data_IF_812420996220
#
_entry.id   IF_812420996220
#
_cell.length_a   1.000
_cell.length_b   1.000
_cell.length_c   1.000
_cell.angle_alpha   90.00
_cell.angle_beta   90.00
_cell.angle_gamma   90.00
#
_symmetry.space_group_name_H-M   'P 1'
#
loop_
_entity.id
_entity.type
_entity.pdbx_description
1 polymer ?
#
# COMPACT_ATOMS: atom_id res chain seq x y z
N UNK A 1 2.12 11.21 -13.87
CA UNK A 1 1.91 12.40 -13.41
C UNK A 1 2.94 13.26 -14.19
N UNK A 2 2.63 14.11 -15.02
CA UNK A 2 2.70 14.93 -15.89
C UNK A 2 3.46 16.08 -15.99
N UNK A 3 2.80 16.66 -14.94
CA UNK A 3 3.50 18.19 -14.53
C UNK A 3 4.21 18.35 -13.37
N UNK A 4 5.08 18.88 -13.94
CA UNK A 4 5.90 18.74 -12.46
C UNK A 4 5.71 20.09 -11.75
N UNK A 5 6.18 19.44 -10.08
CA UNK A 5 5.75 20.23 -9.20
C UNK A 5 7.03 21.19 -8.82
N UNK A 6 6.87 22.66 -8.30
CA UNK A 6 7.98 23.41 -8.35
C UNK A 6 7.92 23.12 -6.63
N UNK A 7 9.36 22.71 -6.43
CA UNK A 7 9.65 22.33 -4.57
C UNK A 7 10.40 23.35 -4.20
N UNK A 8 10.90 24.48 -5.16
CA UNK A 8 11.76 25.42 -4.61
C UNK A 8 11.60 25.95 -3.67
N UNK A 9 10.39 26.70 -3.34
CA UNK A 9 9.45 27.37 -1.95
C UNK A 9 9.26 26.52 -0.75
N UNK A 10 8.92 25.39 -0.78
CA UNK A 10 8.93 24.42 0.19
C UNK A 10 10.01 23.72 1.03
N UNK A 11 10.09 24.76 2.44
CA UNK A 11 11.35 23.71 3.75
C UNK A 11 10.55 22.31 3.93
N UNK A 12 11.28 21.21 3.49
CA UNK A 12 10.67 19.87 3.66
C UNK A 12 10.14 19.60 5.24
N UNK A 13 11.90 19.87 6.04
CA UNK A 13 11.82 20.42 7.40
C UNK A 13 10.31 20.63 8.32
N UNK A 14 9.79 21.75 7.87
CA UNK A 14 8.52 22.05 8.30
C UNK A 14 7.47 21.19 8.47
N UNK A 15 7.37 20.21 7.45
CA UNK A 15 6.61 19.09 7.10
C UNK A 15 5.81 19.40 5.25
N UNK A 16 5.95 18.22 5.29
CA UNK A 16 4.90 18.30 4.15
C UNK A 16 4.29 16.30 3.73
N UNK A 17 3.35 16.48 3.49
CA UNK A 17 2.62 14.88 2.92
C UNK A 17 2.79 14.74 1.56
N UNK A 18 3.70 14.34 0.97
CA UNK A 18 3.72 13.91 -0.49
C UNK A 18 2.43 13.18 -0.55
N UNK A 19 1.52 13.13 -1.35
CA UNK A 19 0.77 12.24 -2.58
C UNK A 19 1.09 11.49 -3.45
N UNK A 20 1.39 10.38 -2.98
CA UNK A 20 2.08 9.44 -4.48
C UNK A 20 0.89 8.39 -4.84
N UNK A 21 1.22 8.43 -5.91
CA UNK A 21 0.31 7.37 -6.80
C UNK A 21 1.56 6.20 -7.05
N UNK A 22 1.54 5.28 -5.97
CA UNK A 22 2.39 3.89 -5.91
C UNK A 22 2.39 3.16 -7.63
N UNK A 23 3.54 2.67 -7.60
CA UNK A 23 3.24 2.14 -9.04
C UNK A 23 3.60 0.93 -8.57
N UNK A 24 3.13 -0.07 -9.80
CA UNK A 24 2.78 -1.54 -9.36
C UNK A 24 3.81 -2.43 -9.39
N UNK A 25 4.37 -3.23 -8.25
CA UNK A 25 5.33 -3.77 -8.35
C UNK A 25 6.28 -3.09 -7.23
N UNK A 26 6.44 -1.94 -6.99
CA UNK A 26 7.17 -1.05 -5.78
C UNK A 26 6.72 -1.39 -4.20
N UNK A 27 7.41 -1.91 -3.84
CA UNK A 27 6.97 -1.52 -1.85
C UNK A 27 6.38 -0.24 -1.16
N UNK A 28 5.85 -0.16 -0.46
CA UNK A 28 5.70 1.19 -0.04
C UNK A 28 7.57 2.06 0.41
N UNK A 29 8.15 0.92 0.75
CA UNK A 29 10.04 1.67 1.53
C UNK A 29 10.44 1.60 -0.01
N UNK A 30 10.16 1.06 -0.89
CA UNK A 30 10.64 1.48 -2.26
C UNK A 30 10.45 2.96 -2.24
N UNK A 31 9.21 3.75 -2.56
CA UNK A 31 8.45 4.81 -2.24
C UNK A 31 9.54 5.83 -1.34
N UNK A 32 9.78 5.10 -0.31
CA UNK A 32 9.80 6.07 0.94
C UNK A 32 11.62 6.22 0.40
N UNK A 33 12.39 5.11 0.01
CA UNK A 33 13.67 5.08 -0.37
C UNK A 33 14.10 6.00 -1.59
N UNK A 34 12.99 6.46 -2.74
CA UNK A 34 13.36 7.36 -3.35
C UNK A 34 12.87 8.35 -3.16
N UNK A 35 12.28 8.53 -2.46
CA UNK A 35 12.08 10.16 -2.20
C UNK A 35 13.12 10.34 -0.81
N UNK A 36 13.45 9.46 -0.09
CA UNK A 36 14.69 10.12 0.60
C UNK A 36 15.64 10.33 -0.06
N UNK A 37 16.47 9.68 -0.96
CA UNK A 37 17.02 10.22 -2.48
C UNK A 37 16.91 11.20 -2.87
N UNK A 38 15.57 11.78 -3.17
CA UNK A 38 15.79 12.97 -3.52
C UNK A 38 15.75 14.23 -2.95
N UNK A 39 15.41 13.73 -1.87
CA UNK A 39 15.72 14.81 -0.96
C UNK A 39 17.05 15.07 -0.01
N UNK A 40 17.90 14.18 -0.60
CA UNK A 40 19.56 14.59 0.36
C UNK A 40 20.13 14.89 -1.30
N UNK A 41 19.44 14.86 -2.44
CA UNK A 41 19.90 15.93 -3.75
C UNK A 41 19.74 17.02 -3.56
N UNK A 42 18.52 17.23 -2.84
CA UNK A 42 18.21 18.92 -2.30
C UNK A 42 18.87 19.41 -1.27
N UNK A 43 19.71 18.26 -0.36
CA UNK A 43 20.19 19.06 0.73
C UNK A 43 19.67 18.43 1.99
N UNK A 44 19.08 17.65 2.02
CA UNK A 44 18.40 17.04 3.34
C UNK A 44 18.59 16.19 3.51
N UNK A 45 19.91 15.80 4.54
CA UNK A 45 20.53 14.61 4.51
C UNK A 45 19.88 14.12 5.53
N UNK A 46 19.32 14.49 6.44
CA UNK A 46 19.13 13.83 7.82
C UNK A 46 17.67 14.30 8.01
N UNK A 47 16.67 14.43 7.09
CA UNK A 47 15.20 14.57 7.05
C UNK A 47 14.43 12.99 7.32
N UNK A 48 13.64 13.43 8.46
CA UNK A 48 12.51 11.73 8.41
C UNK A 48 11.73 12.04 7.22
N UNK A 49 11.42 10.54 6.91
CA UNK A 49 10.44 10.14 5.87
C UNK A 49 9.44 8.95 6.48
N UNK A 50 8.36 8.92 6.01
CA UNK A 50 7.66 7.49 7.13
C UNK A 50 5.96 7.61 5.79
N UNK A 51 5.60 6.80 5.34
CA UNK A 51 4.20 6.73 4.94
C UNK A 51 3.33 6.23 5.74
N UNK A 52 2.29 6.50 5.34
CA UNK A 52 0.71 6.24 5.84
C UNK A 52 0.19 5.42 5.05
N UNK A 53 -0.68 4.12 5.66
CA UNK A 53 -0.90 3.44 5.27
C UNK A 53 -0.60 2.20 3.76
N UNK A 54 0.51 1.47 4.22
CA UNK A 54 1.33 0.43 3.58
C UNK A 54 0.40 -0.13 2.63
N UNK A 55 0.87 -0.28 1.47
CA UNK A 55 0.43 -0.89 0.04
C UNK A 55 1.30 -2.37 0.00
N UNK A 56 0.76 -2.99 -0.55
CA UNK A 56 1.59 -4.28 -1.13
C UNK A 56 1.91 -4.11 -2.34
N UNK A 57 3.03 -4.88 -2.68
CA UNK A 57 3.86 -4.73 -4.18
C UNK A 57 2.77 -4.62 -5.24
N UNK A 58 1.86 -5.33 -5.43
CA UNK A 58 0.85 -5.69 -6.22
C UNK A 58 -0.04 -5.04 -6.47
N UNK A 59 -0.38 -4.12 -5.55
CA UNK A 59 -1.29 -2.86 -5.04
C UNK A 59 -0.93 -1.65 -5.78
N UNK A 60 -2.05 -1.11 -6.07
CA UNK A 60 -1.47 0.60 -6.88
C UNK A 60 -2.19 1.20 -5.96
N UNK A 61 -2.17 2.59 -6.19
CA UNK A 61 -3.35 3.46 -5.47
C UNK A 61 -2.18 4.48 -4.76
N UNK A 62 -3.25 5.71 -3.97
CA UNK A 62 -2.77 6.73 -3.06
C UNK A 62 -1.55 6.04 -2.27
N UNK A 63 -0.20 6.85 -1.75
CA UNK A 63 0.61 6.40 -0.77
C UNK A 63 0.44 7.39 -0.25
N UNK A 64 0.67 7.82 1.00
CA UNK A 64 0.61 9.31 1.70
C UNK A 64 2.13 8.72 2.08
N UNK A 65 3.09 10.04 1.74
CA UNK A 65 4.62 10.29 2.90
C UNK A 65 4.50 11.59 3.28
N UNK A 66 4.72 10.98 4.40
CA UNK A 66 5.35 12.47 5.58
C UNK A 66 6.60 12.62 5.42
N UNK A 67 6.93 13.54 5.54
CA UNK A 67 8.34 14.32 5.21
C UNK A 67 8.47 15.15 6.21
N UNK A 68 9.42 14.65 7.25
CA UNK A 68 9.78 16.29 8.23
C UNK A 68 9.13 15.97 9.46
N UNK A 69 8.64 17.33 9.78
CA UNK A 69 7.48 17.26 10.67
C UNK A 69 6.49 16.62 10.67
N UNK A 70 5.64 16.37 9.42
CA UNK A 70 4.70 15.51 9.23
C UNK A 70 4.92 13.93 9.35
N UNK A 71 5.69 13.68 10.06
CA UNK A 71 6.10 12.20 10.21
C UNK A 71 5.04 11.55 11.17
N UNK A 72 4.75 12.70 12.46
CA UNK A 72 4.37 12.84 13.50
C UNK A 72 2.60 12.78 13.32
N UNK A 73 2.27 12.51 11.80
CA UNK A 73 0.93 12.32 11.17
C UNK A 73 0.98 10.51 10.97
N UNK A 74 1.67 10.32 10.92
CA UNK A 74 1.89 8.79 10.29
C UNK A 74 0.79 8.16 10.87
N UNK A 75 0.51 7.91 12.20
CA UNK A 75 -0.45 7.10 13.01
C UNK A 75 -1.74 7.77 12.67
N UNK A 76 -1.97 9.21 13.25
CA UNK A 76 -3.26 8.88 12.63
C UNK A 76 -3.82 8.73 11.04
N UNK A 77 -3.21 9.57 10.32
CA UNK A 77 -3.34 8.55 8.83
C UNK A 77 -3.47 7.59 8.85
N UNK A 78 -3.02 6.92 9.41
CA UNK A 78 -3.35 5.20 8.96
C UNK A 78 -4.45 4.77 9.36
N UNK A 79 -4.95 5.42 10.62
CA UNK A 79 -6.35 5.44 11.53
C UNK A 79 -7.26 5.66 10.71
N UNK A 80 -6.94 6.33 9.34
CA UNK A 80 -8.09 6.93 8.17
C UNK A 80 -8.88 6.12 7.58
N UNK A 81 -10.22 5.28 7.37
CA UNK A 81 -10.89 4.96 6.59
C UNK A 81 -10.42 4.78 5.40
N UNK A 82 -10.29 3.49 4.75
CA UNK A 82 -9.26 2.76 3.49
C UNK A 82 -10.43 2.20 2.57
N UNK A 83 -10.42 2.49 1.33
CA UNK A 83 -11.09 1.41 -0.03
C UNK A 83 -9.83 1.10 -0.80
N UNK A 84 -10.40 -0.44 -0.62
CA UNK A 84 -9.44 -1.35 -2.01
C UNK A 84 -10.68 -1.89 -2.65
N UNK A 85 -10.05 -1.84 -3.90
CA UNK A 85 -10.69 -2.88 -5.05
C UNK A 85 -9.63 -3.91 -5.35
N UNK A 86 -9.98 -5.28 -5.04
CA UNK A 86 -9.56 -6.10 -5.30
C UNK A 86 -10.51 -6.99 -6.47
N UNK A 87 -9.27 -7.84 -7.20
CA UNK A 87 -9.61 -8.70 -8.15
C UNK A 87 -8.83 -10.13 -7.52
N UNK A 88 -10.19 -11.02 -7.45
CA UNK A 88 -9.35 -12.56 -6.57
C UNK A 88 -9.88 -13.42 -7.83
N UNK A 89 -8.70 -14.26 -8.50
CA UNK A 89 -8.58 -15.39 -8.97
C UNK A 89 -9.23 -16.26 -8.46
N UNK A 90 -10.03 -17.44 -8.45
CA UNK A 90 -10.72 -18.65 -8.12
C UNK A 90 -10.38 -19.76 -8.20
N UNK A 91 -10.23 -20.69 -7.79
CA UNK A 91 -9.88 -21.55 -7.99
C UNK A 91 -8.29 -22.03 -7.91
N UNK A 92 -7.63 -21.64 -7.34
CA UNK A 92 -6.21 -21.35 -7.01
C UNK A 92 -5.60 -20.85 -5.77
N UNK A 93 -4.79 -21.19 -5.05
CA UNK A 93 -3.96 -20.83 -3.72
C UNK A 93 -2.65 -20.07 -3.95
N UNK A 94 -1.52 -19.51 -3.19
CA UNK A 94 -0.67 -19.64 -3.64
C UNK A 94 0.18 -19.44 -1.59
N UNK A 95 1.29 -19.51 -1.30
CA UNK A 95 2.00 -19.49 0.26
C UNK A 95 1.69 -18.24 0.56
N UNK A 96 1.09 -17.04 0.13
CA UNK A 96 1.79 -15.95 0.73
C UNK A 96 -0.35 -15.20 0.40
N UNK A 97 -1.40 -16.24 -0.17
CA UNK A 97 -2.62 -15.80 -0.19
C UNK A 97 -2.79 -14.58 -1.24
N UNK A 98 -1.80 -14.14 -2.16
CA UNK A 98 -1.86 -13.36 -3.21
C UNK A 98 -1.03 -14.07 -3.99
N UNK A 99 -0.66 -13.05 -5.38
CA UNK A 99 -0.14 -13.48 -6.85
C UNK A 99 1.45 -12.82 -6.66
N UNK A 100 2.27 -12.62 -5.45
CA UNK A 100 3.77 -12.58 -4.88
C UNK A 100 3.97 -14.15 -5.72
N UNK A 101 3.74 -14.94 -5.35
CA UNK A 101 4.24 -16.39 -5.31
C UNK A 101 3.63 -17.05 -6.68
N UNK A 102 3.76 -18.50 -6.68
CA UNK A 102 3.30 -18.85 -8.14
C UNK A 102 2.35 -19.54 -7.13
N UNK A 103 1.20 -19.87 -7.94
CA UNK A 103 0.19 -20.86 -7.60
C UNK A 103 0.71 -22.30 -7.38
N UNK A 104 0.41 -22.61 -6.00
CA UNK A 104 0.92 -23.90 -4.87
C UNK A 104 -0.32 -25.37 -5.67
N UNK A 105 -1.83 -24.42 -5.25
CA UNK A 105 -2.55 -25.95 -5.86
C UNK A 105 -3.93 -24.79 -6.61
N UNK A 106 -4.56 -25.85 -7.40
CA UNK A 106 -5.03 -25.61 -8.15
C UNK A 106 -6.65 -26.22 -7.83
N UNK A 107 -8.09 -25.56 -7.83
CA UNK A 107 -9.37 -26.23 -7.72
C UNK A 107 -10.37 -26.28 -8.53
N UNK A 108 -11.35 -26.78 -8.44
CA UNK A 108 -12.62 -26.54 -9.56
C UNK A 108 -13.00 -25.24 -9.12
N UNK A 109 -13.65 -24.55 -9.91
CA UNK A 109 -14.38 -23.13 -9.55
C UNK A 109 -15.66 -22.84 -10.47
N UNK A 110 -15.88 -23.52 -11.36
CA UNK A 110 -16.77 -23.23 -12.29
C UNK A 110 -18.25 -23.58 -11.72
N UNK A 111 -18.30 -24.64 -10.73
CA UNK A 111 -19.60 -24.62 -9.92
C UNK A 111 -20.25 -23.56 -9.17
N UNK A 112 -18.70 -22.61 -8.93
CA UNK A 112 -19.08 -21.45 -8.08
C UNK A 112 -20.27 -20.21 -8.77
N UNK A 113 -20.90 -20.15 -7.84
CA UNK A 113 -22.12 -18.92 -8.15
C UNK A 113 -21.62 -17.61 -8.01
N UNK A 114 -22.62 -16.31 -8.29
CA UNK A 114 -22.20 -15.09 -7.86
C UNK A 114 -22.92 -15.01 -6.82
N UNK A 115 -23.80 -15.95 -6.17
CA UNK A 115 -24.69 -16.14 -4.73
C UNK A 115 -23.59 -16.23 -3.52
N UNK A 116 -23.17 -17.38 -4.06
CA UNK A 116 -22.05 -17.99 -3.02
C UNK A 116 -20.78 -17.32 -2.80
N UNK A 117 -20.20 -16.72 -4.06
CA UNK A 117 -19.45 -15.36 -3.54
C UNK A 117 -19.67 -14.28 -2.40
N UNK A 118 -21.09 -14.00 -2.89
CA UNK A 118 -21.56 -12.48 -2.21
C UNK A 118 -21.38 -13.18 -0.47
N UNK A 119 -22.21 -14.30 -0.44
CA UNK A 119 -22.38 -15.29 1.07
C UNK A 119 -21.08 -15.18 1.71
N UNK A 120 -19.83 -15.65 1.22
CA UNK A 120 -18.80 -15.88 1.28
C UNK A 120 -18.00 -14.36 2.07
N UNK A 121 -18.37 -13.62 1.16
CA UNK A 121 -18.08 -12.50 1.40
C UNK A 121 -18.63 -11.80 2.66
N UNK A 122 -20.04 -11.77 2.81
CA UNK A 122 -20.58 -11.73 4.05
C UNK A 122 -20.55 -11.83 5.31
N UNK A 123 -19.91 -13.31 4.96
CA UNK A 123 -19.55 -13.96 6.20
C UNK A 123 -18.40 -13.33 6.73
N UNK A 124 -17.48 -13.02 5.98
CA UNK A 124 -15.93 -11.97 6.29
C UNK A 124 -16.13 -10.20 6.79
N UNK A 125 -17.14 -10.21 6.93
CA UNK A 125 -17.17 -8.85 7.37
C UNK A 125 -17.46 -8.55 8.80
N UNK A 126 -16.99 -7.13 9.42
CA UNK A 126 -16.77 -7.41 11.01
C UNK A 126 -15.47 -7.57 11.31
N UNK A 127 -15.13 -7.74 12.71
CA UNK A 127 -14.08 -8.31 13.33
C UNK A 127 -13.53 -9.63 13.12
N UNK A 128 -12.58 -10.04 12.88
CA UNK A 128 -12.17 -11.21 12.99
C UNK A 128 -10.72 -11.54 13.00
N UNK A 129 -10.76 -12.92 13.61
CA UNK A 129 -9.14 -13.30 14.04
C UNK A 129 -8.53 -14.13 12.48
N UNK A 130 -7.45 -13.51 12.64
CA UNK A 130 -6.78 -13.44 10.79
C UNK A 130 -5.70 -14.34 11.49
N UNK A 131 -4.81 -15.11 10.61
CA UNK A 131 -3.66 -15.11 10.69
C UNK A 131 -2.73 -14.36 10.58
N UNK A 132 -1.44 -14.95 11.11
CA UNK A 132 -0.29 -13.90 10.77
C UNK A 132 0.09 -14.48 8.81
N UNK A 133 0.60 -13.04 8.33
CA UNK A 133 0.69 -13.13 7.15
C UNK A 133 2.41 -14.33 6.79
N UNK A 134 2.36 -15.11 5.89
CA UNK A 134 3.47 -16.04 5.62
C UNK A 134 4.68 -15.21 5.17
N UNK A 135 4.53 -14.27 5.23
CA UNK A 135 5.94 -13.39 4.79
C UNK A 135 5.22 -11.93 5.40
N UNK A 136 6.69 -10.99 5.52
CA UNK A 136 6.20 -10.28 7.04
C UNK A 136 7.54 -9.11 5.82
#
# INVERSE_FOLDING_TARGET
>A
MKEALDLRGINFEDGYIAVVDKPLRWTSTDVVRKIKFALRRLGYRKIKVGHAGTLDPLATGILLVCIGRATKLVDALQAEEKEYVADVMLGATTPSHDLEHEIDRTYPWEHITREAVAEALASLTGERLQPPPASS
#
